data_IF_624960030544
#
_entry.id   IF_624960030544
#
_cell.length_a   1.000
_cell.length_b   1.000
_cell.length_c   1.000
_cell.angle_alpha   90.00
_cell.angle_beta   90.00
_cell.angle_gamma   90.00
#
_symmetry.space_group_name_H-M   'P 1'
#
loop_
_entity.id
_entity.type
_entity.pdbx_description
1 polymer ?
#
# COMPACT_ATOMS: atom_id res chain seq x y z
N UNK A 1 5.76 19.43 -17.72
CA UNK A 1 5.58 18.27 -17.67
C UNK A 1 5.94 17.90 -16.28
N UNK A 2 4.93 17.73 -15.16
CA UNK A 2 5.39 17.87 -13.89
C UNK A 2 4.88 15.82 -12.97
N UNK A 3 6.01 15.29 -13.22
CA UNK A 3 5.36 14.02 -12.20
C UNK A 3 5.98 14.05 -10.94
N UNK A 4 4.81 14.11 -10.28
CA UNK A 4 4.95 14.23 -8.53
C UNK A 4 5.91 13.19 -8.62
N UNK A 5 5.78 12.88 -7.32
CA UNK A 5 6.53 11.95 -6.86
C UNK A 5 6.00 10.85 -5.26
N UNK A 6 5.21 11.47 -5.15
CA UNK A 6 3.87 11.02 -4.19
C UNK A 6 2.87 11.24 -4.52
N UNK A 7 1.68 10.61 -3.88
CA UNK A 7 0.65 10.48 -4.19
C UNK A 7 -0.13 12.43 -4.43
N UNK A 8 -0.05 12.69 -2.69
CA UNK A 8 -0.65 13.60 -2.71
C UNK A 8 -0.41 14.78 -3.39
N UNK A 9 0.90 15.25 -3.96
CA UNK A 9 0.84 16.29 -5.57
C UNK A 9 0.50 16.15 -6.30
N UNK A 10 0.28 14.61 -6.85
CA UNK A 10 -0.92 14.45 -7.50
C UNK A 10 -2.16 14.42 -7.85
N UNK A 11 -2.63 14.38 -6.24
CA UNK A 11 -4.31 14.48 -6.17
C UNK A 11 -4.37 16.23 -6.70
N UNK A 12 -3.77 17.14 -6.20
CA UNK A 12 -4.22 18.26 -6.32
C UNK A 12 -4.30 19.01 -7.61
N UNK A 13 -3.38 17.94 -8.94
CA UNK A 13 -3.74 18.16 -10.35
C UNK A 13 -5.09 17.42 -10.79
N UNK A 14 -5.48 16.56 -10.20
CA UNK A 14 -6.43 16.03 -10.95
C UNK A 14 -7.86 16.88 -10.42
N UNK A 15 -7.71 17.68 -9.75
CA UNK A 15 -9.20 19.36 -9.80
C UNK A 15 -8.77 20.15 -10.62
N UNK A 16 -7.34 20.43 -10.77
CA UNK A 16 -7.61 21.68 -11.99
C UNK A 16 -7.22 21.21 -13.20
N UNK A 17 -6.48 20.25 -13.66
CA UNK A 17 -6.63 19.87 -15.30
C UNK A 17 -7.65 18.27 -15.58
N UNK A 18 -7.94 17.92 -16.97
CA UNK A 18 -8.47 17.10 -17.63
C UNK A 18 -6.89 16.43 -17.46
N UNK A 19 -6.42 15.61 -16.52
CA UNK A 19 -6.05 14.44 -16.49
C UNK A 19 -6.79 13.19 -15.29
N UNK A 20 -5.75 12.38 -15.70
CA UNK A 20 -6.06 10.64 -14.82
C UNK A 20 -4.83 10.19 -14.22
N UNK A 21 -4.96 9.65 -12.96
CA UNK A 21 -3.91 8.87 -12.58
C UNK A 21 -4.04 7.38 -12.32
N UNK A 22 -3.34 6.57 -12.26
CA UNK A 22 -3.58 5.68 -12.10
C UNK A 22 -2.83 5.47 -10.17
N UNK A 23 -3.92 5.14 -8.79
CA UNK A 23 -3.00 5.07 -8.01
C UNK A 23 -3.47 3.77 -7.12
N UNK A 24 -3.15 3.44 -5.83
CA UNK A 24 -3.78 2.16 -5.12
C UNK A 24 -4.58 2.46 -4.99
N UNK A 25 -5.68 1.56 -4.92
CA UNK A 25 -7.03 1.28 -4.25
C UNK A 25 -7.70 2.18 -3.05
N UNK A 26 -6.38 2.13 -2.02
CA UNK A 26 -7.11 2.64 -0.74
C UNK A 26 -6.66 4.22 -0.97
N UNK A 27 -5.65 4.74 -1.96
CA UNK A 27 -5.37 6.18 -2.03
C UNK A 27 -6.81 7.03 -3.02
N UNK A 28 -6.91 5.86 -4.20
CA UNK A 28 -7.71 6.60 -4.98
C UNK A 28 -9.22 6.49 -4.37
N UNK A 29 -9.72 5.76 -3.72
CA UNK A 29 -11.41 5.84 -2.62
C UNK A 29 -11.39 7.33 -1.95
N UNK A 30 -9.87 7.10 -1.22
CA UNK A 30 -9.60 8.04 -0.02
C UNK A 30 -10.23 9.79 -0.91
N UNK A 31 -9.14 9.71 -1.79
CA UNK A 31 -9.35 11.05 -2.59
C UNK A 31 -10.54 11.38 -4.04
N UNK A 32 -11.20 9.70 -3.89
CA UNK A 32 -12.68 9.73 -5.02
C UNK A 32 -13.68 10.80 -3.98
N UNK A 33 -13.53 10.44 -2.38
CA UNK A 33 -14.61 11.25 -1.09
C UNK A 33 -14.43 12.27 -1.35
N UNK A 34 -13.03 12.21 -1.01
CA UNK A 34 -12.12 13.79 -0.50
C UNK A 34 -12.33 14.96 -1.42
N UNK A 35 -11.88 14.68 -2.55
CA UNK A 35 -12.38 15.66 -4.08
C UNK A 35 -13.76 15.91 -4.73
N UNK A 36 -14.41 14.89 -4.68
CA UNK A 36 -15.53 14.35 -5.22
C UNK A 36 -15.14 14.16 -6.81
N UNK A 37 -14.12 13.51 -6.56
CA UNK A 37 -14.02 12.46 -7.86
C UNK A 37 -14.60 11.16 -8.18
N UNK A 38 -14.21 10.55 -8.99
CA UNK A 38 -14.57 8.89 -9.51
C UNK A 38 -13.26 7.80 -9.95
N UNK A 39 -13.11 7.35 -8.77
CA UNK A 39 -12.26 5.68 -8.92
C UNK A 39 -13.18 5.00 -9.72
N UNK A 40 -11.92 4.45 -11.04
CA UNK A 40 -12.50 3.46 -11.81
C UNK A 40 -11.50 2.11 -12.13
N UNK A 41 -11.82 0.81 -12.34
CA UNK A 41 -10.52 0.15 -12.85
C UNK A 41 -9.92 0.26 -13.92
N UNK A 42 -8.71 0.55 -13.72
CA UNK A 42 -7.68 0.84 -15.09
C UNK A 42 -7.99 0.02 -15.79
N UNK A 43 -7.78 -0.07 -17.44
CA UNK A 43 -7.92 -0.92 -18.46
C UNK A 43 -7.22 -1.67 -18.80
N UNK A 44 -6.22 -1.91 -17.60
CA UNK A 44 -5.10 -3.02 -18.36
C UNK A 44 -5.13 -4.03 -16.78
N UNK A 45 -4.30 -5.04 -16.82
CA UNK A 45 -4.62 -5.79 -15.78
C UNK A 45 -3.26 -5.27 -15.23
N UNK A 46 -3.83 -4.95 -13.58
CA UNK A 46 -2.50 -4.81 -12.60
C UNK A 46 -2.43 -5.65 -11.97
N UNK A 47 -0.80 -5.49 -11.31
CA UNK A 47 0.00 -6.69 -10.54
C UNK A 47 -0.58 -6.08 -9.20
N UNK A 48 -0.94 -7.16 -8.43
CA UNK A 48 -1.32 -7.44 -7.35
C UNK A 48 0.06 -6.98 -6.15
N UNK A 49 -0.18 -6.01 -5.16
CA UNK A 49 0.93 -6.11 -4.52
C UNK A 49 0.79 -6.52 -3.08
N UNK A 50 1.75 -6.47 -2.56
CA UNK A 50 1.58 -6.96 -0.92
C UNK A 50 2.04 -5.55 0.24
N UNK A 51 1.23 -5.26 0.57
CA UNK A 51 1.81 -4.89 2.01
C UNK A 51 2.00 -5.62 3.20
N UNK A 52 3.38 -5.29 3.40
CA UNK A 52 4.33 -5.81 4.79
C UNK A 52 5.04 -5.31 5.59
N UNK A 53 4.50 -5.24 6.76
CA UNK A 53 5.54 -4.54 8.03
C UNK A 53 7.04 -5.29 7.77
N UNK A 54 8.29 -4.55 8.32
CA UNK A 54 9.54 -4.93 8.27
C UNK A 54 9.65 -4.43 9.62
N UNK A 55 10.53 -5.17 10.79
CA UNK A 55 11.22 -4.62 11.72
C UNK A 55 12.40 -5.46 11.95
N UNK A 56 12.85 -4.64 13.06
CA UNK A 56 14.36 -5.63 12.96
C UNK A 56 14.00 -6.33 14.27
N UNK A 57 15.11 -7.85 14.27
CA UNK A 57 14.93 -8.68 15.41
C UNK A 57 15.52 -8.31 16.81
N UNK A 58 15.87 -7.23 16.59
CA UNK A 58 16.68 -6.72 18.39
C UNK A 58 14.98 -6.13 18.89
N UNK A 59 13.85 -5.24 18.32
CA UNK A 59 12.89 -5.29 18.69
C UNK A 59 11.60 -6.19 18.64
N UNK A 60 12.35 -7.32 17.53
CA UNK A 60 10.68 -7.98 17.57
C UNK A 60 9.95 -8.55 19.54
N UNK A 61 10.98 -8.77 20.26
CA UNK A 61 10.53 -9.07 21.75
C UNK A 61 10.46 -8.17 22.47
N UNK A 62 9.80 -6.40 22.41
CA UNK A 62 9.62 -5.57 22.80
C UNK A 62 7.99 -5.51 23.40
N UNK A 63 7.55 -5.66 24.37
CA UNK A 63 6.09 -5.53 24.22
C UNK A 63 5.21 -4.27 23.49
N UNK A 64 6.45 -3.25 23.49
CA UNK A 64 5.10 -1.96 22.74
C UNK A 64 5.13 -2.25 21.34
N UNK A 65 6.49 -3.03 20.99
CA UNK A 65 6.40 -3.06 19.62
C UNK A 65 5.22 -4.53 19.26
N UNK A 66 5.15 -5.42 19.95
CA UNK A 66 4.62 -6.45 20.15
C UNK A 66 2.40 -6.24 20.16
N UNK A 67 2.27 -4.98 20.64
CA UNK A 67 0.71 -4.71 21.26
C UNK A 67 1.12 -3.95 19.72
N UNK A 68 1.48 -2.64 18.97
CA UNK A 68 0.87 -2.17 17.79
C UNK A 68 1.08 -3.34 16.98
N UNK A 69 1.61 -3.78 16.83
CA UNK A 69 1.88 -5.28 15.71
C UNK A 69 0.35 -5.64 15.75
N UNK A 70 0.09 -6.24 16.92
CA UNK A 70 -1.07 -6.36 17.11
C UNK A 70 -2.64 -5.60 16.76
N UNK A 71 -2.16 -4.23 17.37
CA UNK A 71 -3.46 -3.22 16.42
C UNK A 71 -3.52 -3.44 15.19
N UNK A 72 -2.32 -3.23 14.60
CA UNK A 72 -2.61 -3.22 12.77
C UNK A 72 -2.84 -4.01 12.61
N UNK A 73 -2.28 -5.71 12.84
CA UNK A 73 -2.98 -6.68 12.27
C UNK A 73 -4.77 -6.60 12.16
N UNK A 74 -4.88 -6.28 13.25
CA UNK A 74 -6.21 -6.89 13.90
C UNK A 74 -7.45 -5.20 12.70
N UNK A 75 -6.62 -3.89 12.18
CA UNK A 75 -7.45 -3.06 11.49
C UNK A 75 -7.19 -3.76 9.78
N UNK A 76 -5.96 -4.62 10.02
CA UNK A 76 -5.65 -4.55 8.12
C UNK A 76 -6.18 -5.75 7.84
N UNK A 77 -7.00 -6.65 8.66
CA UNK A 77 -7.97 -8.09 8.58
C UNK A 77 -9.01 -7.75 7.01
N UNK A 78 -8.71 -8.12 5.97
CA UNK A 78 -9.43 -8.24 4.81
C UNK A 78 -10.62 -9.19 5.14
N UNK A 79 -11.69 -8.90 4.24
CA UNK A 79 -12.83 -9.56 4.65
C UNK A 79 -12.69 -10.56 3.47
N UNK A 80 -12.21 -11.71 3.65
CA UNK A 80 -12.17 -12.98 3.10
C UNK A 80 -11.24 -13.00 1.83
N UNK A 81 -10.28 -12.68 1.68
CA UNK A 81 -9.48 -13.01 -0.13
C UNK A 81 -9.49 -14.05 -0.65
N UNK A 82 -9.47 -13.91 -2.11
CA UNK A 82 -8.89 -14.97 -3.10
C UNK A 82 -7.47 -15.23 -2.42
N UNK A 83 -7.47 -16.52 -2.60
CA UNK A 83 -5.99 -17.04 -2.49
C UNK A 83 -5.05 -16.36 -2.93
N UNK A 84 -3.59 -15.84 -2.61
CA UNK A 84 -2.80 -14.98 -3.69
C UNK A 84 -2.12 -15.97 -4.75
N UNK A 85 -2.43 -15.56 -5.82
CA UNK A 85 -2.04 -16.31 -6.76
C UNK A 85 -0.34 -15.86 -7.19
N UNK A 86 0.45 -14.86 -6.86
CA UNK A 86 1.76 -14.62 -6.68
C UNK A 86 2.44 -15.18 -5.95
N UNK A 87 3.62 -15.77 -5.64
CA UNK A 87 4.40 -16.21 -4.80
C UNK A 87 4.72 -14.79 -3.91
N UNK A 88 4.65 -14.91 -2.67
CA UNK A 88 5.28 -14.25 -1.91
C UNK A 88 7.32 -13.88 -2.48
N UNK A 89 7.98 -13.27 -3.08
CA UNK A 89 9.17 -12.68 -3.46
C UNK A 89 9.64 -12.62 -1.55
N UNK A 90 10.23 -13.34 -0.94
CA UNK A 90 10.70 -13.17 0.00
C UNK A 90 12.14 -13.37 -0.16
N UNK A 91 12.52 -11.73 -0.15
CA UNK A 91 14.10 -11.73 -0.72
C UNK A 91 14.70 -12.40 0.10
N UNK A 92 15.24 -13.95 0.49
CA UNK A 92 15.39 -13.79 1.68
C UNK A 92 17.39 -13.42 1.81
N UNK A 93 17.36 -12.46 2.84
CA UNK A 93 18.55 -12.10 3.72
C UNK A 93 19.95 -12.90 3.89
N UNK A 94 20.77 -13.46 3.27
CA UNK A 94 21.48 -14.14 3.41
C UNK A 94 22.18 -14.06 4.11
N UNK A 95 22.39 -15.43 4.97
CA UNK A 95 23.23 -16.03 6.28
C UNK A 95 24.91 -15.14 5.73
N UNK A 96 25.09 -14.28 6.59
CA UNK A 96 26.60 -13.62 6.81
C UNK A 96 27.39 -12.68 7.68
N UNK A 97 27.07 -12.95 8.77
CA UNK A 97 28.39 -12.12 9.64
C UNK A 97 28.39 -13.39 10.97
N UNK A 98 29.21 -14.27 10.52
CA UNK A 98 30.60 -15.09 11.69
C UNK A 98 31.41 -13.58 11.91
#
# INVERSE_FOLDING_TARGET
>A
MYRPTHFAGGALQLTALPVLATLPTHAATVYADALGLTAVEPPLPMPRYTVSAIWHTTVADDPAHTWLRHVVSEIDRPPLADPPTDPPTVQQRERGNR
#
